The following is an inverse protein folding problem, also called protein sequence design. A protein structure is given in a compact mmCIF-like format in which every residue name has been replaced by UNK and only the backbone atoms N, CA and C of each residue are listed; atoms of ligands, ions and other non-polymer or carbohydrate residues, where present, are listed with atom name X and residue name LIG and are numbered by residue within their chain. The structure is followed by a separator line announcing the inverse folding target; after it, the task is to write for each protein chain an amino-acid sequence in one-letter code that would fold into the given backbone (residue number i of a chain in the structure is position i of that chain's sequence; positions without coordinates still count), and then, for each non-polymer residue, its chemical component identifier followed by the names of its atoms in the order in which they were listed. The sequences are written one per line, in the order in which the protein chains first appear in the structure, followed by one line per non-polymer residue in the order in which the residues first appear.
data_IF_586535513589
#
_entry.id   IF_586535513589
#
_cell.length_a   1.000
_cell.length_b   1.000
_cell.length_c   1.000
_cell.angle_alpha   90.00
_cell.angle_beta   90.00
_cell.angle_gamma   90.00
#
_symmetry.space_group_name_H-M   'P 1'
#
loop_
_entity.id
_entity.type
_entity.pdbx_description
1 polymer ?
#
# COMPACT_ATOMS: atom_id res chain seq x y z
N UNK A 1 19.19 4.02 -11.09
CA UNK A 1 18.12 4.59 -9.67
C UNK A 1 16.96 4.08 -9.74
N UNK A 2 17.01 2.89 -8.92
CA UNK A 2 15.95 1.70 -8.79
C UNK A 2 15.16 2.23 -8.48
N UNK A 3 13.68 2.13 -8.74
CA UNK A 3 12.42 1.81 -8.23
C UNK A 3 11.79 0.44 -7.90
N UNK A 4 11.39 0.57 -7.24
CA UNK A 4 10.40 -0.74 -6.99
C UNK A 4 8.80 -1.27 -6.54
N UNK A 5 8.03 -2.20 -6.86
CA UNK A 5 6.85 -1.80 -6.37
C UNK A 5 6.57 -3.59 -5.88
N UNK A 6 6.41 -3.64 -4.60
CA UNK A 6 6.21 -4.85 -3.85
C UNK A 6 4.72 -4.76 -3.56
N UNK A 7 3.95 -6.32 -4.02
CA UNK A 7 2.70 -6.97 -3.86
C UNK A 7 2.86 -7.55 -2.76
N UNK A 8 2.06 -7.32 -1.94
CA UNK A 8 2.24 -8.13 -0.02
C UNK A 8 0.65 -8.13 -0.23
N UNK A 9 0.56 -9.55 0.66
CA UNK A 9 -0.72 -9.65 1.99
C UNK A 9 -0.48 -8.56 3.20
N UNK A 10 -1.42 -8.33 3.37
CA UNK A 10 -1.74 -7.41 4.42
C UNK A 10 -2.72 -8.53 5.54
N UNK A 11 -1.55 -8.49 6.92
CA UNK A 11 -1.46 -9.41 7.79
C UNK A 11 -2.00 -8.23 8.87
N UNK A 12 -1.15 -7.65 9.31
CA UNK A 12 -0.71 -6.42 10.46
C UNK A 12 -1.25 -4.86 10.15
N UNK A 13 -1.46 -3.79 11.01
CA UNK A 13 -1.55 -2.63 11.02
C UNK A 13 -0.08 -1.99 10.65
N UNK A 14 0.80 -2.88 11.63
CA UNK A 14 2.34 -2.26 11.09
C UNK A 14 3.36 -3.42 9.50
N UNK A 15 2.29 -3.96 9.05
CA UNK A 15 2.96 -4.71 7.95
C UNK A 15 4.06 -3.46 7.28
N UNK A 16 3.82 -2.45 6.93
CA UNK A 16 4.68 -0.78 6.29
C UNK A 16 5.67 -0.83 7.26
N UNK A 17 6.34 -0.82 8.66
CA UNK A 17 7.47 -1.16 9.33
C UNK A 17 8.09 -2.35 9.21
N UNK A 18 7.74 -3.34 8.83
CA UNK A 18 8.33 -4.69 8.41
C UNK A 18 8.70 -4.27 6.76
N UNK A 19 8.26 -3.80 6.18
CA UNK A 19 8.83 -2.94 4.38
C UNK A 19 10.18 -1.95 4.70
N UNK A 20 10.11 -1.26 6.33
CA UNK A 20 11.38 -0.09 6.20
C UNK A 20 12.54 -0.96 6.62
N UNK A 21 12.33 -1.54 7.60
CA UNK A 21 13.21 -2.51 8.20
C UNK A 21 14.05 -2.91 7.44
N UNK A 22 13.41 -3.75 6.29
CA UNK A 22 13.75 -4.25 5.27
C UNK A 22 14.62 -3.38 3.96
N UNK A 23 14.27 -2.26 4.05
CA UNK A 23 15.13 -1.40 3.51
C UNK A 23 15.91 -0.39 3.94
N UNK A 24 16.20 -0.57 5.09
CA UNK A 24 16.98 0.06 5.83
C UNK A 24 18.28 -0.88 5.66
N UNK A 25 18.00 -2.12 5.67
CA UNK A 25 19.08 -3.35 6.16
C UNK A 25 19.57 -3.34 4.33
N UNK A 26 18.85 -3.27 3.17
CA UNK A 26 19.37 -3.69 1.86
C UNK A 26 20.27 -2.71 1.62
N UNK A 27 19.89 -1.12 2.17
CA UNK A 27 20.85 -0.16 1.51
C UNK A 27 20.33 1.15 0.68
N UNK A 28 18.90 -0.07 -0.02
CA UNK A 28 18.61 0.19 -1.22
C UNK A 28 17.05 1.26 -1.01
N UNK A 29 16.40 1.49 -0.23
CA UNK A 29 15.14 2.01 -0.77
C UNK A 29 15.20 3.28 0.57
N UNK A 30 15.64 4.59 0.99
CA UNK A 30 15.39 5.47 1.74
C UNK A 30 14.09 5.68 2.18
N UNK A 31 13.30 6.13 0.93
CA UNK A 31 11.36 5.81 0.80
C UNK A 31 10.88 4.50 0.72
N UNK A 32 10.42 3.76 1.72
CA UNK A 32 9.11 3.37 1.52
C UNK A 32 8.48 3.26 1.95
N UNK A 33 7.33 3.89 0.92
CA UNK A 33 6.35 3.93 0.60
C UNK A 33 5.34 2.79 0.55
N UNK A 34 4.26 3.10 0.93
CA UNK A 34 2.43 2.53 1.14
C UNK A 34 1.49 3.34 0.93
N UNK A 35 0.54 3.01 0.26
CA UNK A 35 -0.90 3.28 0.18
C UNK A 35 -1.52 3.65 1.51
N UNK A 36 -2.25 4.83 1.85
CA UNK A 36 -2.27 5.29 3.34
C UNK A 36 -4.44 5.35 2.83
N UNK A 37 -4.40 5.37 4.34
CA UNK A 37 -6.07 5.59 4.15
C UNK A 37 -6.34 6.82 4.39
N UNK A 38 -7.25 7.96 3.38
CA UNK A 38 -7.17 9.12 3.44
C UNK A 38 -7.12 9.42 5.42
N UNK A 39 -7.71 9.24 5.79
CA UNK A 39 -7.90 9.20 7.46
C UNK A 39 -6.72 9.71 8.53
N UNK A 40 -5.79 9.18 8.22
CA UNK A 40 -4.69 8.75 8.67
C UNK A 40 -3.84 10.38 8.31
N UNK A 41 -3.79 11.13 7.32
CA UNK A 41 -3.37 12.33 6.65
C UNK A 41 -3.59 13.57 7.71
N UNK A 42 -4.77 13.02 8.89
CA UNK A 42 -5.30 13.98 9.87
C UNK A 42 -4.52 14.18 11.33
N UNK A 43 -3.64 12.47 11.21
CA UNK A 43 -2.93 12.38 12.56
C UNK A 43 -1.76 13.45 12.52
N UNK A 44 -1.94 13.92 13.76
CA UNK A 44 -0.70 14.96 13.88
C UNK A 44 0.95 14.16 13.61
N UNK A 45 1.54 15.12 13.64
CA UNK A 45 3.23 14.48 13.43
C UNK A 45 3.51 13.09 12.48
N UNK A 46 2.41 12.47 12.30
CA UNK A 46 2.86 10.94 11.57
C UNK A 46 1.76 11.30 10.11
N UNK A 47 0.62 12.23 10.17
CA UNK A 47 0.11 11.92 8.83
C UNK A 47 0.63 13.24 8.21
N UNK A 48 1.23 14.41 8.67
CA UNK A 48 1.70 15.16 8.18
C UNK A 48 3.31 14.83 7.44
N UNK A 49 3.81 14.21 8.40
CA UNK A 49 5.17 13.55 7.70
C UNK A 49 4.87 12.60 6.21
N UNK A 50 3.82 11.89 6.40
CA UNK A 50 3.66 10.94 5.23
C UNK A 50 2.90 11.63 3.84
N UNK A 51 2.50 13.08 4.53
CA UNK A 51 2.00 13.97 3.37
C UNK A 51 3.36 14.86 2.72
N UNK A 52 4.05 15.65 3.48
CA UNK A 52 5.30 15.84 3.56
C UNK A 52 6.13 15.13 2.67
N UNK A 53 5.68 13.18 2.61
CA UNK A 53 6.77 12.39 2.05
C UNK A 53 6.34 11.64 0.87
N UNK A 54 4.66 12.45 0.53
CA UNK A 54 4.29 11.85 -0.93
C UNK A 54 3.88 10.70 -0.78
N UNK A 55 3.27 10.12 0.67
CA UNK A 55 2.43 9.16 0.43
C UNK A 55 1.17 9.37 -0.10
N UNK A 56 0.95 8.16 -1.32
CA UNK A 56 -0.47 8.36 -1.83
C UNK A 56 -1.39 7.71 -0.69
N UNK A 57 -2.44 8.71 -0.72
CA UNK A 57 -3.73 8.10 0.33
C UNK A 57 -4.55 7.96 -0.66
N UNK A 58 -6.19 7.29 0.26
CA UNK A 58 -7.15 6.77 -0.35
C UNK A 58 -8.31 6.67 0.39
N UNK A 59 -9.26 7.34 0.18
CA UNK A 59 -10.25 7.69 0.71
C UNK A 59 -11.17 5.88 0.38
N UNK A 60 -10.87 5.38 -0.04
CA UNK A 60 -11.91 4.27 -0.44
C UNK A 60 -12.71 4.08 -1.09
N UNK A 61 -12.66 5.21 -2.08
CA UNK A 61 -14.18 4.72 -3.03
C UNK A 61 -12.99 5.05 -4.56
N UNK A 62 -13.84 4.12 -5.51
CA UNK A 62 -12.33 4.28 -6.37
C UNK A 62 -12.87 5.50 -7.33
N UNK A 63 -14.33 6.07 -7.42
CA UNK A 63 -14.36 7.05 -8.37
C UNK A 63 -13.47 8.72 -7.44
N UNK A 64 -13.38 8.55 -6.59
CA UNK A 64 -12.58 9.36 -5.57
C UNK A 64 -10.79 9.15 -6.13
N UNK A 65 -10.67 8.21 -5.97
CA UNK A 65 -9.49 7.45 -5.49
C UNK A 65 -8.49 7.66 -6.87
N UNK A 66 -9.30 7.39 -8.37
CA UNK A 66 -8.96 7.57 -9.34
C UNK A 66 -8.04 8.83 -10.00
N UNK A 67 -8.26 9.81 -9.62
CA UNK A 67 -7.70 10.96 -9.52
C UNK A 67 -6.82 11.10 -8.92
N UNK A 68 -6.74 11.11 -7.59
CA UNK A 68 -5.74 11.35 -6.39
C UNK A 68 -4.46 10.43 -6.96
N UNK A 69 -4.84 8.83 -6.93
CA UNK A 69 -4.02 8.09 -7.08
C UNK A 69 -2.88 8.54 -8.80
N UNK A 70 -3.34 9.13 -9.77
CA UNK A 70 -3.21 9.50 -11.18
C UNK A 70 -1.78 10.66 -10.62
N UNK A 71 -2.40 11.20 -10.20
CA UNK A 71 -1.53 12.40 -9.78
C UNK A 71 -0.49 11.98 -8.80
N UNK A 72 -0.80 11.23 -7.52
CA UNK A 72 0.54 10.76 -6.80
C UNK A 72 1.57 9.93 -7.73
N UNK A 73 0.98 8.85 -8.22
CA UNK A 73 2.22 8.32 -8.99
C UNK A 73 2.54 9.15 -10.05
N UNK A 74 1.94 10.52 -10.99
CA UNK A 74 2.84 11.26 -11.46
C UNK A 74 3.89 11.83 -10.86
N UNK A 75 4.01 11.94 -9.76
CA UNK A 75 4.64 12.64 -8.82
C UNK A 75 6.00 11.52 -8.48
N UNK A 76 5.62 10.58 -7.80
CA UNK A 76 6.22 9.51 -8.18
C UNK A 76 7.06 8.96 -8.63
N UNK A 77 6.53 9.34 -10.46
CA UNK A 77 7.12 9.20 -11.73
C UNK A 77 8.51 10.21 -11.90
N UNK A 78 8.26 11.45 -11.40
CA UNK A 78 9.42 12.42 -11.44
C UNK A 78 10.47 12.81 -10.07
N UNK A 79 9.75 11.23 -9.38
CA UNK A 79 11.13 11.43 -7.98
C UNK A 79 12.43 10.63 -8.68
N UNK A 80 13.58 11.51 -8.33
CA UNK A 80 14.81 11.64 -8.55
C UNK A 80 15.62 10.46 -7.42
N UNK A 81 15.19 10.30 -6.43
CA UNK A 81 15.32 9.43 -5.35
C UNK A 81 14.72 8.09 -5.51
N UNK A 82 15.33 6.90 -5.36
CA UNK A 82 14.94 5.58 -4.86
C UNK A 82 13.92 5.35 -4.43
N UNK A 83 12.88 4.64 -4.81
CA UNK A 83 11.84 4.14 -3.75
C UNK A 83 10.82 2.83 -3.89
N UNK A 84 10.53 2.59 -2.65
CA UNK A 84 9.58 0.91 -2.69
C UNK A 84 8.32 1.15 -2.34
N UNK A 85 7.45 1.27 -3.48
CA UNK A 85 6.27 1.38 -3.02
C UNK A 85 5.47 0.09 -2.89
N UNK A 86 4.97 -0.54 -1.59
CA UNK A 86 4.26 -1.13 -1.10
C UNK A 86 2.64 -1.36 -1.24
N UNK A 87 2.28 -2.30 -2.01
CA UNK A 87 0.95 -2.30 -2.05
C UNK A 87 0.49 -3.39 -1.93
N UNK A 88 -0.51 -3.67 -0.96
CA UNK A 88 -1.48 -4.84 -0.47
C UNK A 88 -3.30 -4.33 -0.91
N UNK A 89 -2.93 -5.04 -2.19
CA UNK A 89 -3.78 -4.86 -3.35
C UNK A 89 -5.57 -5.90 -2.24
N UNK A 90 -5.55 -6.95 -0.98
CA UNK A 90 -6.61 -6.54 -0.21
C UNK A 90 -7.07 -5.54 -0.12
N UNK A 91 -6.48 -4.57 0.23
CA UNK A 91 -7.23 -3.48 0.38
C UNK A 91 -7.15 -3.70 2.19
N UNK A 92 -7.25 -4.48 3.01
CA UNK A 92 -7.71 -4.65 4.37
C UNK A 92 -6.81 -5.60 5.07
N UNK A 93 -6.70 -6.13 6.44
CA UNK A 93 -5.56 -6.58 7.22
C UNK A 93 -6.90 -8.29 7.06
N UNK A 94 -5.74 -9.32 6.95
CA UNK A 94 -6.47 -10.55 6.42
C UNK A 94 -7.49 -10.86 8.19
N UNK A 95 -8.34 -11.56 7.76
CA UNK A 95 -9.37 -12.34 9.06
C UNK A 95 -10.01 -13.32 8.46
N UNK A 96 -10.37 -14.48 9.20
CA UNK A 96 -11.02 -15.47 8.76
C UNK A 96 -12.18 -15.48 7.73
N UNK A 97 -13.03 -14.26 8.49
CA UNK A 97 -14.20 -14.08 7.92
C UNK A 97 -13.87 -13.29 6.04
N UNK A 98 -12.77 -12.44 6.23
CA UNK A 98 -12.49 -11.74 4.42
C UNK A 98 -11.66 -12.21 3.82
N UNK A 99 -11.54 -13.69 4.43
CA UNK A 99 -10.59 -15.13 4.00
C UNK A 99 -11.67 -15.84 3.25
N UNK A 100 -12.46 -16.11 3.78
CA UNK A 100 -14.06 -16.85 3.56
C UNK A 100 -14.46 -16.06 2.04
N UNK A 101 -14.70 -14.84 2.42
CA UNK A 101 -15.11 -13.83 1.26
C UNK A 101 -14.75 -14.13 -0.17
N UNK A 102 -13.42 -13.57 0.00
CA UNK A 102 -12.27 -13.97 -1.09
C UNK A 102 -11.95 -14.80 -1.94
N UNK A 103 -12.38 -16.04 -0.79
CA UNK A 103 -12.64 -17.07 -1.53
C UNK A 103 -13.23 -17.85 -2.12
N UNK A 104 -15.09 -17.19 -1.56
CA UNK A 104 -16.09 -17.45 -2.04
C UNK A 104 -16.21 -16.43 -3.58
N UNK A 105 -15.73 -15.06 -3.28
CA UNK A 105 -15.60 -14.78 -4.95
C UNK A 105 -14.51 -15.28 -5.72
N UNK A 106 -13.62 -16.26 -5.67
CA UNK A 106 -13.15 -16.54 -6.74
C UNK A 106 -13.65 -17.67 -6.99
N UNK A 107 -14.11 -18.41 -5.93
CA UNK A 107 -15.24 -19.55 -6.77
C UNK A 107 -16.35 -19.09 -7.31
N UNK A 108 -17.06 -18.14 -7.39
CA UNK A 108 -18.26 -17.59 -7.96
C UNK A 108 -17.44 -17.24 -9.69
N UNK A 109 -16.14 -16.61 -9.70
CA UNK A 109 -15.52 -16.37 -11.05
C UNK A 109 -14.52 -17.88 -11.79
N UNK A 110 -14.55 -19.08 -10.73
CA UNK A 110 -14.09 -20.08 -11.43
C UNK A 110 -12.43 -19.96 -11.38
N UNK A 111 -11.75 -18.69 -10.07
CA UNK A 111 -10.44 -18.44 -10.30
C UNK A 111 -10.14 -19.53 -9.07
N UNK A 112 -8.79 -19.90 -8.99
CA UNK A 112 -8.04 -19.85 -7.66
C UNK A 112 -8.04 -20.07 -6.68
N UNK A 113 -8.56 -20.11 -5.48
CA UNK A 113 -8.42 -19.91 -4.11
C UNK A 113 -7.55 -19.78 -3.62
N UNK A 114 -7.00 -18.54 -3.13
CA UNK A 114 -5.54 -18.15 -2.30
C UNK A 114 -5.81 -18.17 -0.85
N UNK A 115 -4.85 -18.71 -0.30
CA UNK A 115 -5.01 -19.19 0.87
C UNK A 115 -4.02 -17.72 2.03
N UNK A 116 -3.27 -17.35 1.27
CA UNK A 116 -2.43 -16.41 1.96
C UNK A 116 -2.63 -14.72 1.10
N UNK A 117 -4.11 -14.42 1.50
CA UNK A 117 -4.98 -13.28 0.79
C UNK A 117 -5.51 -12.68 2.18
#
# INVERSE_FOLDING_TARGET
RDRALVLSNHIAGMDWLMMWAVTERTGGLPACKALLKESLRFLPFLGWSWACADYPFLARQWDKDKKSLAKSFQGLREYTSPYLLTVFAEGTRRTATKLRESQEFAKSKGWKSLQNV
#
